data_IF_287295913698
#
_entry.id   IF_287295913698
#
_cell.length_a   1.000
_cell.length_b   1.000
_cell.length_c   1.000
_cell.angle_alpha   90.00
_cell.angle_beta   90.00
_cell.angle_gamma   90.00
#
_symmetry.space_group_name_H-M   'P 1'
#
loop_
_entity.id
_entity.type
_entity.pdbx_description
1 polymer ?
#
# COMPACT_ATOMS: atom_id res chain seq x y z
N UNK A 1 -33.71 -5.89 -17.05
CA UNK A 1 -33.11 -5.77 -18.27
C UNK A 1 -32.23 -4.23 -17.69
N UNK A 2 -32.91 -3.30 -17.28
CA UNK A 2 -32.06 -1.62 -17.34
C UNK A 2 -31.28 -1.80 -16.00
N UNK A 3 -31.46 -2.15 -14.91
CA UNK A 3 -30.77 -2.40 -13.63
C UNK A 3 -29.22 -3.13 -14.30
N UNK A 4 -28.86 -3.81 -15.00
CA UNK A 4 -27.98 -4.64 -15.80
C UNK A 4 -27.00 -3.90 -16.26
N UNK A 5 -27.46 -2.97 -17.36
CA UNK A 5 -26.93 -1.94 -18.12
C UNK A 5 -26.12 -0.78 -17.39
N UNK A 6 -27.27 -0.19 -16.68
CA UNK A 6 -26.64 0.69 -15.91
C UNK A 6 -25.31 0.60 -15.21
N UNK A 7 -25.59 -0.87 -14.18
CA UNK A 7 -24.12 -1.33 -12.97
C UNK A 7 -23.15 -1.59 -14.44
N UNK A 8 -23.31 -1.91 -15.74
CA UNK A 8 -22.11 -2.36 -16.44
C UNK A 8 -21.33 -0.76 -17.27
N UNK A 9 -22.46 0.17 -17.07
CA UNK A 9 -22.15 1.35 -17.70
C UNK A 9 -21.18 1.97 -16.41
N UNK A 10 -21.79 2.22 -15.04
CA UNK A 10 -20.89 2.53 -14.07
C UNK A 10 -19.77 1.71 -13.76
N UNK A 11 -19.23 0.02 -14.22
CA UNK A 11 -18.44 -0.38 -13.78
C UNK A 11 -17.62 0.11 -14.80
N UNK A 12 -17.39 0.30 -16.20
CA UNK A 12 -16.78 0.90 -17.55
C UNK A 12 -15.98 2.69 -16.87
N UNK A 13 -17.35 3.43 -16.52
CA UNK A 13 -16.70 4.53 -15.76
C UNK A 13 -15.39 4.20 -15.07
N UNK A 14 -15.70 3.40 -13.97
CA UNK A 14 -15.03 3.44 -12.91
C UNK A 14 -13.64 3.00 -13.53
N UNK A 15 -13.27 1.75 -13.97
CA UNK A 15 -12.67 1.13 -14.73
C UNK A 15 -11.42 2.47 -15.73
N UNK A 16 -12.32 3.40 -16.32
CA UNK A 16 -12.09 4.22 -17.22
C UNK A 16 -10.84 5.04 -16.02
N UNK A 17 -11.90 5.86 -15.12
CA UNK A 17 -11.15 6.52 -14.28
C UNK A 17 -9.97 6.29 -13.67
N UNK A 18 -10.34 5.02 -12.99
CA UNK A 18 -9.22 4.13 -12.41
C UNK A 18 -7.34 4.19 -13.20
N UNK A 19 -8.02 4.14 -15.04
CA UNK A 19 -6.75 4.43 -15.62
C UNK A 19 -6.00 5.22 -15.86
N UNK A 20 -6.96 6.54 -16.18
CA UNK A 20 -6.68 8.02 -16.16
C UNK A 20 -5.84 8.04 -14.87
N UNK A 21 -6.71 8.07 -13.78
CA UNK A 21 -5.71 8.12 -12.53
C UNK A 21 -4.21 7.25 -12.23
N UNK A 22 -4.11 5.90 -12.51
CA UNK A 22 -3.00 5.22 -12.24
C UNK A 22 -1.80 6.10 -13.29
N UNK A 23 -2.30 6.33 -14.81
CA UNK A 23 -1.43 7.16 -15.93
C UNK A 23 -0.85 8.27 -15.01
N UNK A 24 -1.47 9.31 -14.44
CA UNK A 24 -0.92 10.23 -13.75
C UNK A 24 -0.34 9.89 -12.58
N UNK A 25 -0.59 9.20 -11.86
CA UNK A 25 -0.01 8.67 -10.71
C UNK A 25 1.72 8.01 -11.50
N UNK A 26 2.15 7.50 -12.24
CA UNK A 26 2.80 6.41 -13.03
C UNK A 26 3.48 7.71 -13.61
N UNK A 27 3.20 8.59 -13.86
CA UNK A 27 3.73 9.85 -14.44
C UNK A 27 4.51 11.01 -13.43
N UNK A 28 3.87 10.80 -11.90
CA UNK A 28 4.11 12.00 -10.97
C UNK A 28 5.59 12.02 -10.33
N UNK A 29 6.53 13.16 -10.60
CA UNK A 29 7.62 13.43 -10.17
C UNK A 29 7.28 13.94 -9.29
N UNK A 30 8.38 13.34 -7.90
CA UNK A 30 8.33 13.87 -6.86
C UNK A 30 9.36 15.39 -6.98
N UNK A 31 9.49 15.88 -5.97
CA UNK A 31 10.59 17.68 -5.94
C UNK A 31 10.40 17.96 -4.64
N UNK A 32 10.96 18.56 -4.33
CA UNK A 32 10.37 19.68 -3.22
C UNK A 32 11.15 21.45 -3.94
N UNK A 33 10.68 22.35 -3.23
CA UNK A 33 11.20 23.84 -3.96
C UNK A 33 12.37 23.61 -3.72
N UNK A 34 13.20 24.76 -4.26
CA UNK A 34 14.39 25.14 -4.15
C UNK A 34 14.98 25.77 -2.94
N UNK A 35 13.21 26.35 -1.97
CA UNK A 35 13.78 26.93 -0.67
C UNK A 35 13.91 25.49 0.21
N UNK A 36 13.36 24.72 0.10
CA UNK A 36 13.41 22.95 1.03
C UNK A 36 15.05 22.40 0.97
N UNK A 37 15.14 22.54 -0.48
CA UNK A 37 16.31 21.93 -1.10
C UNK A 37 17.52 22.68 -0.29
N UNK A 38 17.96 24.32 -0.08
CA UNK A 38 18.74 24.71 0.94
C UNK A 38 18.73 24.65 2.16
N UNK A 39 17.39 24.18 2.36
CA UNK A 39 17.33 23.98 4.18
C UNK A 39 17.45 22.41 4.27
N UNK A 40 17.55 21.42 3.48
CA UNK A 40 17.75 20.20 3.48
C UNK A 40 19.08 19.56 3.67
N UNK A 41 19.68 18.69 3.98
CA UNK A 41 20.84 17.22 4.17
C UNK A 41 20.19 16.61 3.16
N UNK A 42 21.49 16.44 2.32
CA UNK A 42 21.17 15.43 1.04
C UNK A 42 20.78 14.07 1.43
N UNK A 43 20.31 13.81 3.02
CA UNK A 43 20.05 12.43 3.36
C UNK A 43 18.46 13.08 3.71
N UNK A 44 18.14 14.42 4.58
CA UNK A 44 16.44 14.66 4.44
C UNK A 44 15.70 15.00 3.08
N UNK A 45 16.76 14.82 2.08
CA UNK A 45 16.31 14.86 0.24
C UNK A 45 15.91 13.50 -0.20
N UNK A 46 17.08 12.51 0.05
CA UNK A 46 16.63 11.22 -0.23
C UNK A 46 15.52 10.60 0.59
N UNK A 47 15.37 10.78 1.94
CA UNK A 47 14.02 10.16 2.68
C UNK A 47 12.97 10.74 2.71
N UNK A 48 12.55 11.83 1.99
CA UNK A 48 11.31 12.61 1.91
C UNK A 48 11.19 12.52 0.30
N UNK A 49 12.44 12.04 -0.39
CA UNK A 49 11.87 11.64 -1.83
C UNK A 49 11.38 10.47 -1.86
N UNK A 50 12.24 9.34 -1.15
CA UNK A 50 11.74 7.95 -0.77
C UNK A 50 10.34 7.61 -0.08
N UNK A 51 10.04 8.50 0.91
CA UNK A 51 8.81 8.80 1.56
C UNK A 51 7.74 8.96 0.43
N UNK A 52 7.85 10.12 -0.52
CA UNK A 52 7.04 10.36 -1.04
C UNK A 52 6.64 9.51 -2.74
N UNK A 53 7.44 8.99 -3.07
CA UNK A 53 7.78 7.48 -3.96
C UNK A 53 7.23 6.30 -2.56
N UNK A 54 7.24 6.43 -1.61
CA UNK A 54 6.38 5.14 -0.91
C UNK A 54 4.75 4.79 -1.07
N UNK A 55 4.08 6.54 -0.97
CA UNK A 55 2.91 7.22 -0.77
C UNK A 55 2.57 7.12 -2.31
N UNK A 56 3.08 6.81 -3.15
CA UNK A 56 3.01 6.95 -4.95
C UNK A 56 2.58 5.10 -5.05
N UNK A 57 3.49 5.02 -4.70
CA UNK A 57 3.74 3.16 -4.91
C UNK A 57 2.35 2.33 -4.18
N UNK A 58 2.22 2.94 -2.69
CA UNK A 58 0.98 2.26 -1.85
C UNK A 58 -0.69 2.70 -2.83
N UNK A 59 -0.73 3.71 -3.56
CA UNK A 59 -1.55 4.43 -3.82
C UNK A 59 -2.15 3.66 -5.18
N UNK A 60 -1.32 3.39 -5.86
CA UNK A 60 -1.18 2.56 -7.40
C UNK A 60 -1.44 0.70 -7.11
N UNK A 61 -1.52 0.28 -6.00
CA UNK A 61 -1.52 -0.72 -5.31
C UNK A 61 -2.91 -1.02 -5.02
N UNK A 62 -2.92 0.16 -3.70
CA UNK A 62 -4.71 0.57 -3.64
C UNK A 62 -5.71 0.37 -4.77
N UNK A 63 -5.43 0.77 -6.02
CA UNK A 63 -6.37 1.47 -6.98
C UNK A 63 -6.67 0.02 -7.67
N UNK A 64 -5.56 -0.90 -7.71
CA UNK A 64 -5.86 -2.08 -8.48
C UNK A 64 -6.28 -2.64 -7.59
N UNK A 65 -6.02 -2.79 -6.20
CA UNK A 65 -6.69 -3.99 -5.35
C UNK A 65 -8.54 -3.30 -5.75
N UNK A 66 -9.01 -2.11 -5.73
CA UNK A 66 -10.19 -1.99 -5.30
C UNK A 66 -11.14 -1.35 -6.83
N UNK A 67 -10.17 -0.92 -7.88
CA UNK A 67 -11.01 -1.43 -9.11
C UNK A 67 -9.83 -2.38 -10.06
N UNK A 68 -10.23 -3.46 -10.03
CA UNK A 68 -8.97 -4.74 -10.71
C UNK A 68 -9.15 -4.38 -12.22
N UNK A 69 -8.14 -4.42 -13.19
CA UNK A 69 -8.36 -4.23 -14.90
C UNK A 69 -7.31 -5.04 -15.09
N UNK A 70 -7.63 -6.11 -16.42
CA UNK A 70 -6.92 -6.67 -16.79
C UNK A 70 -5.51 -6.22 -17.01
N UNK A 71 -3.95 -7.01 -16.91
CA UNK A 71 -2.73 -6.56 -16.82
C UNK A 71 -2.12 -6.07 -15.61
N UNK A 72 -3.26 -6.01 -14.60
CA UNK A 72 -2.66 -5.35 -13.03
C UNK A 72 -1.09 -6.42 -12.75
N UNK A 73 -1.69 -7.54 -12.90
CA UNK A 73 -0.84 -8.26 -12.24
C UNK A 73 1.06 -7.82 -12.50
N UNK A 74 1.36 -7.94 -13.92
CA UNK A 74 2.63 -7.67 -14.07
C UNK A 74 3.09 -6.00 -13.46
N UNK A 75 2.26 -5.18 -13.18
CA UNK A 75 2.62 -3.55 -12.40
C UNK A 75 2.89 -4.06 -11.24
N UNK A 76 1.72 -4.74 -10.58
CA UNK A 76 1.94 -4.97 -9.04
C UNK A 76 2.96 -5.51 -8.74
N UNK A 77 3.70 -6.88 -9.54
CA UNK A 77 5.30 -7.15 -9.65
C UNK A 77 6.13 -5.61 -9.64
N UNK A 78 6.15 -5.01 -10.38
CA UNK A 78 6.82 -4.08 -10.42
C UNK A 78 6.80 -3.12 -9.30
N UNK A 79 5.91 -2.72 -9.26
CA UNK A 79 5.68 -1.95 -7.97
C UNK A 79 6.21 -2.53 -6.72
N UNK A 80 5.60 -3.50 -6.07
CA UNK A 80 6.69 -4.09 -5.33
C UNK A 80 7.80 -3.96 -5.25
N UNK A 81 8.73 -4.41 -6.38
CA UNK A 81 10.16 -4.37 -5.97
C UNK A 81 10.79 -2.76 -5.74
N UNK A 82 9.94 -1.49 -6.87
CA UNK A 82 10.11 -0.30 -6.32
C UNK A 82 10.24 0.25 -4.85
N UNK A 83 8.60 -0.67 -4.50
CA UNK A 83 8.46 -0.48 -2.86
C UNK A 83 9.30 -0.56 -1.82
N UNK A 84 10.29 -1.99 -2.16
CA UNK A 84 11.16 -2.71 -1.50
C UNK A 84 11.98 -1.52 -1.42
N UNK A 85 12.62 -1.40 -2.71
CA UNK A 85 13.70 -0.11 -2.61
C UNK A 85 13.23 0.99 -1.82
N UNK A 86 12.28 1.74 -2.20
CA UNK A 86 11.99 2.87 -1.66
C UNK A 86 12.26 2.67 0.10
N UNK A 87 11.30 2.01 0.25
CA UNK A 87 11.46 1.12 1.95
C UNK A 87 12.95 0.92 2.42
N UNK A 88 14.00 0.35 1.80
CA UNK A 88 15.38 0.28 2.10
C UNK A 88 15.97 1.88 2.73
N UNK A 89 15.40 3.16 1.53
CA UNK A 89 15.95 4.44 1.76
C UNK A 89 15.20 4.92 2.74
N UNK A 90 14.05 4.83 2.91
CA UNK A 90 13.47 6.14 3.93
C UNK A 90 13.78 5.32 5.47
N UNK A 91 14.22 6.12 6.37
CA UNK A 91 14.67 6.76 7.53
C UNK A 91 13.66 5.73 8.27
N UNK A 92 12.14 6.78 8.16
CA UNK A 92 10.61 6.29 8.95
C UNK A 92 9.86 6.63 7.92
N UNK A 93 8.87 5.73 7.87
CA UNK A 93 7.42 6.28 7.28
C UNK A 93 6.60 6.86 7.87
N UNK A 94 6.42 8.24 7.32
CA UNK A 94 5.54 9.05 8.50
C UNK A 94 4.29 8.27 8.69
N UNK A 95 3.54 7.62 7.95
CA UNK A 95 2.09 7.12 8.28
C UNK A 95 2.69 5.53 8.16
N UNK A 96 1.63 4.71 8.86
CA UNK A 96 1.61 3.32 8.92
C UNK A 96 1.02 2.75 7.52
N UNK A 97 -0.04 3.62 6.62
CA UNK A 97 -0.88 2.85 5.26
C UNK A 97 -0.20 2.76 4.34
N UNK A 98 0.89 3.64 4.06
CA UNK A 98 2.08 2.71 2.87
C UNK A 98 2.32 1.45 3.33
N UNK A 99 3.12 1.39 4.21
CA UNK A 99 3.35 0.10 4.93
C UNK A 99 2.33 -1.07 5.14
N UNK A 100 1.53 -0.87 5.62
CA UNK A 100 0.20 -1.49 5.40
C UNK A 100 -0.36 -2.24 3.87
N UNK A 101 -0.23 -1.14 3.04
CA UNK A 101 -0.57 -1.63 1.31
C UNK A 101 -0.24 -2.57 0.74
N UNK A 102 1.99 -2.70 1.23
CA UNK A 102 2.57 -3.33 1.13
C UNK A 102 2.50 -4.88 1.32
N UNK A 103 2.36 -4.08 2.78
CA UNK A 103 2.32 -6.27 3.87
C UNK A 103 1.11 -6.74 2.76
N UNK A 104 -0.46 -5.95 2.52
CA UNK A 104 -1.08 -6.86 2.07
C UNK A 104 -0.44 -7.97 1.33
N UNK A 105 0.05 -7.12 0.21
CA UNK A 105 0.47 -7.91 -1.14
C UNK A 105 1.94 -8.81 -1.33
N UNK A 106 2.19 -9.05 0.22
CA UNK A 106 3.69 -9.97 0.46
C UNK A 106 3.03 -11.24 0.44
N UNK A 107 3.73 -12.45 -0.18
CA UNK A 107 3.35 -13.15 0.05
C UNK A 107 4.82 -14.33 0.23
N UNK A 108 6.08 -13.94 0.62
CA UNK A 108 6.85 -14.84 0.89
C UNK A 108 6.96 -14.39 2.67
N UNK A 109 7.45 -15.48 3.09
CA UNK A 109 8.36 -15.22 4.51
C UNK A 109 9.09 -14.36 4.46
N UNK A 110 9.88 -14.24 3.99
CA UNK A 110 10.97 -13.07 3.35
C UNK A 110 10.67 -11.54 3.18
N UNK A 111 9.60 -10.91 2.61
CA UNK A 111 8.90 -10.29 2.57
C UNK A 111 7.83 -9.71 3.94
N UNK A 112 7.86 -10.67 4.55
CA UNK A 112 7.13 -11.16 5.81
C UNK A 112 7.70 -10.38 7.02
N UNK A 113 9.25 -10.72 6.96
CA UNK A 113 9.87 -10.65 7.72
C UNK A 113 10.40 -9.46 7.63
N UNK A 114 10.66 -8.63 6.37
CA UNK A 114 11.13 -7.09 6.74
C UNK A 114 10.10 -6.41 6.38
N UNK A 115 8.64 -6.66 6.49
CA UNK A 115 7.97 -5.63 6.38
C UNK A 115 7.60 -5.55 8.32
N UNK A 116 7.70 -6.67 8.61
CA UNK A 116 7.81 -7.02 10.93
C UNK A 116 8.77 -5.63 10.83
N UNK A 117 9.90 -5.80 10.38
CA UNK A 117 11.41 -4.79 10.85
C UNK A 117 11.16 -3.42 10.50
N UNK A 118 10.36 -3.38 9.58
CA UNK A 118 10.22 -1.98 9.23
C UNK A 118 9.17 -1.34 10.39
N UNK A 119 7.67 -2.25 10.75
CA UNK A 119 6.89 -1.49 11.04
C UNK A 119 7.32 -1.47 13.49
N UNK A 120 8.51 -2.70 13.58
CA UNK A 120 9.54 -2.75 14.48
C UNK A 120 10.21 -0.96 14.86
N UNK A 121 10.65 -0.61 13.16
CA UNK A 121 11.68 0.69 13.67
C UNK A 121 10.87 1.91 13.76
N UNK A 122 9.43 1.66 12.89
CA UNK A 122 8.44 2.73 13.32
C UNK A 122 7.75 3.02 14.59
N UNK A 123 7.62 2.01 15.21
CA UNK A 123 7.10 1.94 16.46
C UNK A 123 8.62 2.41 17.67
N UNK A 124 9.67 2.19 17.53
CA UNK A 124 10.71 2.68 18.43
C UNK A 124 10.88 4.35 17.87
N UNK A 125 10.95 4.49 16.79
CA UNK A 125 11.43 5.96 16.53
C UNK A 125 10.15 7.52 16.55
N UNK A 126 8.74 6.60 16.46
CA UNK A 126 7.92 7.68 16.75
C UNK A 126 6.79 7.24 17.63
N UNK A 127 7.06 6.01 18.31
CA UNK A 127 5.66 6.14 19.61
C UNK A 127 4.54 6.00 19.05
N UNK A 128 4.00 5.43 17.45
CA UNK A 128 2.88 5.92 17.20
C UNK A 128 2.51 4.60 17.51
N UNK A 129 1.00 4.84 18.83
CA UNK A 129 -0.16 4.24 18.87
C UNK A 129 -0.36 3.21 17.85
N UNK A 130 -1.03 3.74 16.49
CA UNK A 130 -1.33 2.94 15.59
C UNK A 130 -0.55 1.92 14.59
N UNK A 131 0.74 1.76 15.31
CA UNK A 131 1.60 0.98 14.23
C UNK A 131 1.58 -0.65 15.43
N UNK A 132 1.52 -0.66 16.74
CA UNK A 132 1.23 -1.91 16.91
C UNK A 132 -0.31 -2.44 16.20
N UNK A 133 -1.11 -1.99 16.57
CA UNK A 133 -2.49 -1.91 15.99
C UNK A 133 -2.67 -2.42 14.62
N UNK A 134 -1.79 -1.67 14.04
CA UNK A 134 -1.45 -2.11 12.37
C UNK A 134 -0.81 -3.12 12.49
N UNK A 135 0.17 -3.90 13.02
CA UNK A 135 0.98 -5.15 12.98
C UNK A 135 -0.25 -6.20 13.08
N UNK A 136 -1.28 -6.05 14.17
CA UNK A 136 -1.98 -7.24 14.77
C UNK A 136 -2.65 -7.20 13.15
N UNK A 137 -3.31 -6.62 12.52
CA UNK A 137 -3.99 -6.29 11.73
C UNK A 137 -3.13 -7.12 10.48
N UNK A 138 -2.08 -6.72 10.29
CA UNK A 138 -1.12 -7.29 8.89
C UNK A 138 -1.15 -8.82 9.46
N UNK A 139 -0.70 -9.20 10.48
CA UNK A 139 -0.33 -10.35 11.20
C UNK A 139 -1.92 -11.30 10.99
N UNK A 140 -3.11 -10.98 10.92
CA UNK A 140 -4.41 -11.70 10.93
C UNK A 140 -4.75 -11.63 9.15
N UNK A 141 -4.57 -10.28 8.44
CA UNK A 141 -4.82 -10.43 6.61
C UNK A 141 -3.85 -11.86 6.46
N UNK A 142 -2.24 -12.43 6.88
CA UNK A 142 -1.89 -13.47 6.41
C UNK A 142 -2.06 -14.52 6.85
N UNK A 143 -2.50 -14.31 8.41
CA UNK A 143 -3.06 -15.88 8.78
C UNK A 143 -4.46 -16.24 7.95
N UNK A 144 -5.05 -15.49 7.78
CA UNK A 144 -6.66 -15.58 6.75
C UNK A 144 -5.78 -15.96 4.94
N UNK A 145 -4.92 -15.21 4.67
CA UNK A 145 -3.92 -15.62 3.52
C UNK A 145 -4.27 -17.07 3.54
N UNK A 146 -2.85 -17.01 4.35
CA UNK A 146 -2.47 -18.79 4.37
C UNK A 146 -3.49 -20.01 4.39
N UNK A 147 -4.42 -19.71 5.18
CA UNK A 147 -5.57 -20.55 5.27
C UNK A 147 -6.39 -21.16 4.07
N UNK A 148 -5.71 -19.88 3.05
CA UNK A 148 -6.88 -20.28 1.88
C UNK A 148 -6.14 -20.56 0.73
N UNK A 149 -4.80 -20.54 1.06
CA UNK A 149 -3.47 -21.31 0.24
C UNK A 149 -3.92 -22.42 0.37
N UNK A 150 -4.11 -23.64 2.03
CA UNK A 150 -3.86 -24.18 2.45
C UNK A 150 -5.21 -25.24 1.71
N UNK A 151 -6.51 -24.49 1.19
CA UNK A 151 -8.09 -24.91 0.68
C UNK A 151 -8.16 -24.48 -0.80
N UNK A 152 -7.11 -24.56 -1.46
CA UNK A 152 -6.79 -24.03 -2.71
C UNK A 152 -8.02 -22.73 -3.49
N UNK A 153 -8.48 -22.47 -2.49
CA UNK A 153 -9.45 -21.35 -2.55
C UNK A 153 -9.04 -19.94 -3.32
N UNK A 154 -9.45 -19.95 -4.66
CA UNK A 154 -9.15 -19.34 -5.49
C UNK A 154 -9.08 -17.61 -5.61
N UNK A 155 -8.25 -16.90 -5.38
CA UNK A 155 -7.91 -15.70 -5.28
C UNK A 155 -8.14 -14.87 -4.09
N UNK A 156 -7.38 -13.49 -4.47
CA UNK A 156 -6.65 -12.65 -3.33
C UNK A 156 -7.65 -12.36 -2.10
N UNK A 157 -8.00 -12.57 -1.09
CA UNK A 157 -9.19 -11.81 0.08
C UNK A 157 -8.81 -10.19 -0.47
N UNK A 158 -9.52 -9.67 -0.50
CA UNK A 158 -9.90 -8.18 -0.05
C UNK A 158 -9.63 -8.06 1.53
N UNK A 159 -8.52 -7.13 1.52
CA UNK A 159 -7.46 -6.99 2.59
C UNK A 159 -8.97 -6.40 3.51
N UNK A 160 -10.03 -5.92 2.99
CA UNK A 160 -11.17 -4.97 4.17
C UNK A 160 -12.10 -5.56 4.48
N UNK A 161 -12.07 -7.27 4.10
CA UNK A 161 -12.74 -8.27 4.43
C UNK A 161 -12.42 -9.41 5.91
N UNK A 162 -10.85 -8.79 5.97
CA UNK A 162 -10.24 -9.26 7.05
C UNK A 162 -10.07 -8.04 8.32
N UNK A 163 -10.76 -7.59 8.11
CA UNK A 163 -10.78 -6.41 9.29
C UNK A 163 -11.95 -6.50 10.24
N UNK A 164 -11.86 -7.07 11.22
CA UNK A 164 -13.29 -6.71 12.28
C UNK A 164 -13.22 -5.45 12.37
N UNK A 165 -14.51 -4.79 11.80
CA UNK A 165 -14.95 -3.31 11.46
C UNK A 165 -15.80 -3.33 13.45
N UNK A 166 -15.58 -4.23 14.02
CA UNK A 166 -15.79 -3.71 15.19
C UNK A 166 -14.40 -3.26 16.47
N UNK A 167 -13.21 -3.27 16.31
CA UNK A 167 -12.27 -2.71 16.86
C UNK A 167 -11.91 -1.37 17.01
N UNK A 168 -12.70 -0.90 18.27
CA UNK A 168 -12.49 0.57 18.65
C UNK A 168 -11.07 1.05 18.48
N UNK A 169 -10.65 1.67 16.92
CA UNK A 169 -9.20 2.18 16.81
C UNK A 169 -9.31 3.61 16.30
N UNK A 170 -8.97 4.13 16.74
CA UNK A 170 -8.91 5.41 15.72
C UNK A 170 -8.21 5.15 14.50
N UNK A 171 -8.73 5.12 13.49
CA UNK A 171 -8.12 4.73 11.88
C UNK A 171 -7.13 5.58 11.47
N UNK A 172 -7.20 6.59 12.07
CA UNK A 172 -6.90 7.93 11.41
C UNK A 172 -6.57 9.38 12.09
N UNK A 173 -5.84 9.49 13.39
CA UNK A 173 -6.09 10.83 14.12
C UNK A 173 -4.66 11.46 13.85
#
# INVERSE_FOLDING_TARGET
>A
MILKSERSDIKRKTEQFRIVLQEKLESLVHFLSPDEVAHSTSAQIRDALATAELYRLAILLYLQRVVPVAGDEKKRISYLEQAYAAMKEVRVATSPWPVFIFACETRSEEQRIYILDILDRMDRIRNVGNVRVMRSVIENIWIQQDLRELVDATGTIPWWLCIESDLPVPWFA
#
